data_IF_529143709987
#
_entry.id   IF_529143709987
#
_cell.length_a   1.000
_cell.length_b   1.000
_cell.length_c   1.000
_cell.angle_alpha   90.00
_cell.angle_beta   90.00
_cell.angle_gamma   90.00
#
_symmetry.space_group_name_H-M   'P 1'
#
loop_
_entity.id
_entity.type
_entity.pdbx_description
1 polymer ?
#
# COMPACT_ATOMS: atom_id res chain seq x y z
N UNK A 1 -3.14 11.19 21.78
CA UNK A 1 -2.56 10.04 21.62
C UNK A 1 -3.01 9.68 20.07
N UNK A 2 -2.50 9.56 19.23
CA UNK A 2 -3.09 8.80 18.04
C UNK A 2 -2.99 7.79 18.23
N UNK A 3 -4.14 6.72 17.67
CA UNK A 3 -4.38 5.19 17.91
C UNK A 3 -3.01 4.32 17.28
N UNK A 4 -2.85 3.39 17.79
CA UNK A 4 -2.28 2.47 16.23
C UNK A 4 -2.70 2.38 14.80
N UNK A 5 -4.08 2.19 15.24
CA UNK A 5 -4.49 2.14 13.63
C UNK A 5 -4.69 3.71 13.04
N UNK A 6 -4.79 4.83 13.62
CA UNK A 6 -4.49 5.76 12.94
C UNK A 6 -3.25 6.05 11.62
N UNK A 7 -1.99 5.36 12.79
CA UNK A 7 -0.75 5.37 12.55
C UNK A 7 -0.85 4.75 11.17
N UNK A 8 -1.31 3.38 11.30
CA UNK A 8 -1.10 2.33 10.13
C UNK A 8 -2.06 3.01 9.18
N UNK A 9 -3.12 4.09 9.28
CA UNK A 9 -3.70 4.58 7.82
C UNK A 9 -2.89 5.36 7.36
N UNK A 10 -2.27 5.92 8.24
CA UNK A 10 -1.29 7.45 7.60
C UNK A 10 0.10 6.44 7.10
N UNK A 11 0.52 5.08 7.44
CA UNK A 11 1.24 4.25 6.64
C UNK A 11 0.77 4.15 5.12
N UNK A 12 0.24 3.28 5.04
CA UNK A 12 -0.59 3.35 3.80
C UNK A 12 -1.35 4.13 2.68
N UNK A 13 -1.43 5.49 3.52
CA UNK A 13 -1.58 6.60 2.65
C UNK A 13 -0.60 7.40 2.04
N UNK A 14 0.63 7.28 3.04
CA UNK A 14 2.16 7.15 2.68
C UNK A 14 2.56 6.49 1.42
N UNK A 15 2.49 5.55 1.29
CA UNK A 15 2.59 4.19 0.53
C UNK A 15 2.10 4.74 -0.83
N UNK A 16 1.07 5.15 -0.77
CA UNK A 16 0.06 5.55 -2.30
C UNK A 16 0.65 6.73 -2.66
N UNK A 17 1.42 7.93 -1.49
CA UNK A 17 1.62 8.82 -2.53
C UNK A 17 3.38 8.69 -2.73
N UNK A 18 3.45 7.59 -2.83
CA UNK A 18 5.00 7.09 -3.32
C UNK A 18 6.13 7.19 -2.56
N UNK A 19 5.90 7.78 -1.48
CA UNK A 19 6.93 7.58 -0.43
C UNK A 19 7.58 6.50 0.20
N UNK A 20 8.87 6.41 0.44
CA UNK A 20 10.11 5.58 0.49
C UNK A 20 10.05 4.70 1.78
N UNK A 21 9.81 3.28 2.31
CA UNK A 21 10.13 2.85 3.27
C UNK A 21 10.87 3.95 4.59
N UNK A 22 12.04 3.75 4.21
CA UNK A 22 12.41 4.16 5.04
C UNK A 22 12.47 5.79 5.49
N UNK A 23 11.50 6.65 4.74
CA UNK A 23 10.78 8.18 4.95
C UNK A 23 9.41 8.01 6.05
N UNK A 24 9.07 6.92 5.73
CA UNK A 24 7.85 6.13 6.78
C UNK A 24 8.19 5.77 7.76
N UNK A 25 9.50 5.70 8.30
CA UNK A 25 9.95 4.54 9.73
C UNK A 25 10.28 5.63 10.36
N UNK A 26 11.35 6.86 9.69
CA UNK A 26 11.37 8.09 10.21
C UNK A 26 10.38 8.70 10.86
N UNK A 27 9.31 8.86 9.90
CA UNK A 27 8.04 10.07 10.34
C UNK A 27 7.34 9.16 11.38
N UNK A 28 6.76 7.65 11.29
CA UNK A 28 5.81 6.99 12.01
C UNK A 28 6.47 6.11 13.24
N UNK A 29 7.56 5.98 13.11
CA UNK A 29 8.92 5.40 14.05
C UNK A 29 7.85 4.09 14.27
N UNK A 30 7.47 3.60 13.48
CA UNK A 30 7.40 2.17 13.76
C UNK A 30 8.34 1.11 13.69
N UNK A 31 8.65 -0.11 13.92
CA UNK A 31 10.14 -1.00 13.48
C UNK A 31 9.70 -1.10 12.03
N UNK A 32 11.04 -1.90 11.68
CA UNK A 32 11.20 -1.92 10.13
C UNK A 32 10.64 -3.09 9.53
N UNK A 33 10.59 -3.80 10.35
CA UNK A 33 9.89 -5.34 10.18
C UNK A 33 8.05 -4.95 10.07
N UNK A 34 7.40 -4.40 10.27
CA UNK A 34 6.18 -3.68 10.58
C UNK A 34 6.56 -2.84 9.19
N UNK A 35 7.05 -2.11 8.57
CA UNK A 35 6.95 -1.35 7.92
C UNK A 35 6.99 -1.64 6.38
N UNK A 36 7.88 -2.44 6.51
CA UNK A 36 8.22 -3.95 5.57
C UNK A 36 7.35 -4.52 4.97
N UNK A 37 7.04 -5.17 6.33
CA UNK A 37 5.89 -6.13 6.11
C UNK A 37 4.66 -5.76 5.37
N UNK A 38 4.11 -4.57 5.94
CA UNK A 38 2.85 -3.85 5.04
C UNK A 38 3.37 -3.45 3.73
N UNK A 39 4.58 -2.60 3.36
CA UNK A 39 4.44 -1.99 2.16
C UNK A 39 4.43 -3.70 1.41
N UNK A 40 5.18 -4.67 1.65
CA UNK A 40 5.14 -5.52 0.74
C UNK A 40 3.49 -6.34 0.30
N UNK A 41 3.06 -6.61 1.39
CA UNK A 41 1.15 -6.47 1.25
C UNK A 41 0.51 -5.70 0.39
N UNK A 42 0.88 -4.39 0.31
CA UNK A 42 0.53 -3.55 -0.22
C UNK A 42 1.20 -3.37 -1.66
N UNK A 43 2.00 -3.66 -1.82
CA UNK A 43 2.62 -4.12 -3.21
C UNK A 43 1.88 -4.79 -4.01
N UNK A 44 1.81 -6.31 -3.28
CA UNK A 44 1.35 -7.23 -3.66
C UNK A 44 -0.22 -7.24 -3.86
N UNK A 45 -0.98 -6.38 -2.96
CA UNK A 45 -2.73 -5.89 -3.09
C UNK A 45 -2.79 -4.74 -4.65
N UNK A 46 -2.06 -4.32 -4.95
CA UNK A 46 -1.82 -3.11 -6.36
C UNK A 46 -1.57 -4.26 -7.20
N UNK A 47 -0.45 -4.95 -7.15
CA UNK A 47 -0.47 -6.05 -8.11
C UNK A 47 -1.81 -7.09 -8.67
N UNK A 48 -2.08 -7.50 -8.40
CA UNK A 48 -3.75 -8.04 -8.04
C UNK A 48 -4.93 -7.35 -8.37
N UNK A 49 -5.06 -6.02 -8.04
CA UNK A 49 -5.86 -4.58 -8.76
C UNK A 49 -5.11 -4.63 -9.85
N UNK A 50 -4.43 -4.18 -10.46
CA UNK A 50 -3.90 -4.09 -11.92
C UNK A 50 -4.17 -5.39 -13.01
N UNK A 51 -4.26 -6.08 -12.07
CA UNK A 51 -4.55 -7.42 -12.90
C UNK A 51 -5.49 -8.03 -12.98
N UNK A 52 -6.63 -7.19 -12.52
CA UNK A 52 -8.41 -7.29 -11.68
C UNK A 52 -8.74 -6.55 -13.01
N UNK A 53 -8.19 -5.04 -13.13
CA UNK A 53 -8.38 -4.33 -14.24
C UNK A 53 -8.13 -4.43 -15.74
N UNK A 54 -7.11 -4.70 -15.89
CA UNK A 54 -6.60 -5.51 -17.09
C UNK A 54 -7.52 -6.21 -17.43
N UNK A 55 -7.72 -7.30 -16.95
CA UNK A 55 -8.65 -8.30 -17.13
C UNK A 55 -9.97 -7.89 -17.47
N UNK A 56 -11.07 -6.94 -16.64
CA UNK A 56 -11.74 -6.35 -16.79
C UNK A 56 -12.34 -5.19 -18.02
N UNK A 57 -10.85 -4.93 -18.55
CA UNK A 57 -11.18 -3.97 -19.69
C UNK A 57 -11.15 -4.99 -21.12
N UNK A 58 -10.22 -6.02 -21.17
CA UNK A 58 -10.52 -7.37 -22.13
C UNK A 58 -11.43 -8.10 -22.25
N UNK A 59 -12.33 -7.96 -21.24
CA UNK A 59 -13.86 -8.41 -21.49
C UNK A 59 -15.01 -7.73 -21.45
N UNK A 60 -14.98 -6.87 -21.29
CA UNK A 60 -15.50 -5.75 -21.98
C UNK A 60 -15.40 -5.21 -23.39
N UNK A 61 -14.73 -5.62 -24.08
CA UNK A 61 -13.91 -5.59 -25.56
C UNK A 61 -14.68 -6.58 -26.61
N UNK A 62 -14.87 -7.47 -26.11
CA UNK A 62 -15.76 -8.57 -27.06
C UNK A 62 -17.40 -8.06 -27.60
N UNK A 63 -17.47 -7.56 -28.49
CA UNK A 63 -19.04 -7.37 -29.05
C UNK A 63 -19.89 -8.61 -29.44
#
# INVERSE_FOLDING_TARGET
>A
MSSELERRGGLIVALRCGRAPKEIIDFFKFPNATVYGITKSFKESEDIEEGFLTRKERLQTDP
#
